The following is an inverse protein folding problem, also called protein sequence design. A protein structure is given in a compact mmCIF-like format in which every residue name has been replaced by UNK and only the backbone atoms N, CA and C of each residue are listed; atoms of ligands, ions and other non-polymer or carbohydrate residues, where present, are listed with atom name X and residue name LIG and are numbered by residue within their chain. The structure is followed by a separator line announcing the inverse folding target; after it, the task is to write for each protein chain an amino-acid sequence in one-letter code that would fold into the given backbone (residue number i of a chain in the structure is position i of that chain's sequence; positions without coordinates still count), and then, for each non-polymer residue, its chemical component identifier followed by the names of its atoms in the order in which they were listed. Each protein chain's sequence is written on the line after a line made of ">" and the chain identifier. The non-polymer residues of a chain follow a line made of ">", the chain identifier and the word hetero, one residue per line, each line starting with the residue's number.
data_IF_676395462945
#
_entry.id   IF_676395462945
#
_cell.length_a   1.000
_cell.length_b   1.000
_cell.length_c   1.000
_cell.angle_alpha   90.00
_cell.angle_beta   90.00
_cell.angle_gamma   90.00
#
_symmetry.space_group_name_H-M   'P 1'
#
loop_
_entity.id
_entity.type
_entity.pdbx_description
1 polymer ?
#
# COMPACT_ATOMS: atom_id res chain seq x y z
N UNK A 1 60.03 -19.27 -19.12
CA UNK A 1 58.22 -19.40 -18.55
C UNK A 1 57.87 -19.74 -17.30
N UNK A 2 57.61 -18.51 -16.57
CA UNK A 2 56.87 -18.80 -15.56
C UNK A 2 55.48 -18.16 -15.65
N UNK A 3 54.50 -19.22 -15.33
CA UNK A 3 53.40 -18.21 -15.44
C UNK A 3 52.90 -18.19 -14.37
N UNK A 4 52.78 -16.81 -13.49
CA UNK A 4 52.22 -16.58 -12.23
C UNK A 4 50.65 -16.94 -12.27
N UNK A 5 49.80 -17.64 -11.98
CA UNK A 5 48.99 -18.13 -12.03
C UNK A 5 48.30 -16.88 -10.73
N UNK A 6 47.48 -15.65 -11.00
CA UNK A 6 46.91 -14.83 -10.06
C UNK A 6 45.32 -16.02 -9.53
N UNK A 7 45.45 -15.44 -8.55
CA UNK A 7 44.25 -16.39 -7.89
C UNK A 7 43.49 -15.03 -7.42
N UNK A 8 42.14 -14.45 -7.94
CA UNK A 8 41.79 -13.46 -7.69
C UNK A 8 40.97 -14.08 -6.61
N UNK A 9 40.70 -13.89 -5.11
CA UNK A 9 40.00 -14.25 -3.88
C UNK A 9 38.69 -12.97 -4.62
N UNK A 10 37.81 -12.91 -4.59
CA UNK A 10 36.32 -12.58 -4.53
C UNK A 10 35.84 -12.58 -3.36
N UNK A 11 36.29 -11.34 -2.32
CA UNK A 11 35.69 -11.33 -1.42
C UNK A 11 34.53 -10.79 -1.65
N UNK A 12 33.18 -11.97 -1.32
CA UNK A 12 31.58 -12.00 -1.64
C UNK A 12 31.60 -11.37 0.24
N UNK A 13 31.33 -9.79 0.07
CA UNK A 13 30.62 -9.23 1.43
C UNK A 13 29.32 -9.82 1.26
N UNK A 14 29.45 -11.28 2.03
CA UNK A 14 27.55 -11.36 2.76
C UNK A 14 27.53 -10.25 3.71
N UNK A 15 26.15 -9.53 3.00
CA UNK A 15 25.64 -8.39 3.87
C UNK A 15 24.34 -8.93 4.19
N UNK A 16 24.60 -9.70 5.92
CA UNK A 16 23.51 -10.31 6.47
C UNK A 16 22.59 -9.27 6.13
N UNK A 17 21.39 -9.75 5.64
CA UNK A 17 19.90 -8.18 6.12
C UNK A 17 19.99 -8.29 7.70
N UNK A 18 20.51 -6.81 7.86
CA UNK A 18 20.07 -6.24 8.90
C UNK A 18 19.10 -6.15 9.97
N UNK A 19 19.15 -7.64 10.94
CA UNK A 19 17.90 -7.95 11.55
C UNK A 19 17.26 -6.42 12.23
N UNK A 20 16.02 -5.90 11.55
CA UNK A 20 15.79 -4.41 12.15
C UNK A 20 14.93 -4.23 13.44
N UNK A 21 14.48 -5.73 14.10
CA UNK A 21 13.88 -5.70 15.15
C UNK A 21 15.22 -5.46 16.31
N UNK A 22 16.58 -5.78 16.21
CA UNK A 22 18.10 -5.83 16.72
C UNK A 22 18.58 -4.47 16.40
N UNK A 23 18.79 -4.20 14.98
CA UNK A 23 19.40 -3.19 15.06
C UNK A 23 18.98 -1.83 14.67
N UNK A 24 19.42 -0.96 15.11
CA UNK A 24 18.55 0.78 14.67
C UNK A 24 18.63 0.75 13.16
N UNK A 25 17.83 0.89 11.92
CA UNK A 25 17.62 1.83 10.77
C UNK A 25 17.56 2.05 10.48
N UNK A 26 19.16 3.17 9.95
CA UNK A 26 18.94 4.69 9.85
C UNK A 26 18.17 5.37 8.43
N UNK A 27 17.93 3.72 7.47
CA UNK A 27 18.14 4.43 5.74
C UNK A 27 16.60 5.03 6.25
N UNK A 28 16.86 6.36 5.35
CA UNK A 28 15.52 7.34 4.91
C UNK A 28 14.43 6.13 3.95
N UNK A 29 13.27 6.95 4.03
CA UNK A 29 12.53 6.46 3.37
C UNK A 29 12.72 7.61 1.64
N UNK A 30 12.18 6.42 0.49
CA UNK A 30 12.60 7.69 -0.64
C UNK A 30 11.57 7.14 -1.51
N UNK A 31 11.17 8.31 -2.70
CA UNK A 31 10.29 8.22 -3.48
C UNK A 31 11.13 8.63 -5.02
N UNK A 32 10.97 7.77 -6.09
CA UNK A 32 11.33 8.30 -7.38
C UNK A 32 10.98 7.60 -8.50
N UNK A 33 11.17 7.98 -9.48
CA UNK A 33 10.72 7.57 -10.70
C UNK A 33 11.52 6.49 -10.99
N UNK A 34 11.06 5.27 -11.33
CA UNK A 34 12.12 4.32 -12.38
C UNK A 34 12.44 3.88 -13.58
N UNK A 35 13.47 3.83 -13.98
CA UNK A 35 13.56 3.78 -15.65
C UNK A 35 12.31 3.23 -16.60
N UNK A 36 11.39 2.22 -15.84
CA UNK A 36 9.90 2.18 -16.90
C UNK A 36 9.35 3.12 -16.27
N UNK A 37 9.65 4.45 -16.10
CA UNK A 37 8.56 5.36 -15.80
C UNK A 37 7.56 5.24 -14.58
N UNK A 38 7.43 4.29 -13.62
CA UNK A 38 6.88 3.80 -12.57
C UNK A 38 7.27 5.05 -11.13
N UNK A 39 6.63 4.83 -10.37
CA UNK A 39 7.01 5.32 -8.96
C UNK A 39 7.13 4.72 -8.20
N UNK A 40 8.43 4.55 -7.30
CA UNK A 40 9.10 3.47 -6.28
C UNK A 40 9.10 4.12 -4.73
N UNK A 41 8.27 3.56 -4.32
CA UNK A 41 8.46 4.41 -2.72
C UNK A 41 9.08 3.03 -1.81
N UNK A 42 10.12 3.41 -1.08
CA UNK A 42 10.67 2.42 -0.51
C UNK A 42 11.63 3.08 0.85
N UNK A 43 11.46 2.41 1.88
CA UNK A 43 12.38 2.70 2.77
C UNK A 43 13.16 1.67 3.03
N UNK A 44 13.82 0.65 2.73
CA UNK A 44 15.10 -0.23 2.09
C UNK A 44 14.37 -1.72 3.17
N UNK A 45 13.58 -1.78 3.65
CA UNK A 45 13.05 -2.98 4.75
C UNK A 45 12.08 -3.48 3.43
N UNK A 46 11.17 -2.38 3.37
CA UNK A 46 9.64 -2.70 2.14
C UNK A 46 9.78 -1.54 0.94
N UNK A 47 9.19 -2.24 -0.37
CA UNK A 47 8.50 -0.76 -1.43
C UNK A 47 7.81 -1.82 -1.51
N UNK A 48 7.06 -0.35 -2.19
CA UNK A 48 6.14 -0.49 -2.86
C UNK A 48 6.09 0.34 -4.43
N UNK A 49 5.42 -0.18 -5.10
CA UNK A 49 6.37 0.41 -6.66
C UNK A 49 4.54 0.45 -7.67
N UNK A 50 4.25 1.54 -7.95
CA UNK A 50 3.24 2.37 -8.94
C UNK A 50 3.36 2.37 -10.18
N UNK A 51 2.47 2.03 -10.88
CA UNK A 51 2.45 2.44 -12.40
C UNK A 51 1.41 3.78 -12.17
N UNK A 52 1.71 4.65 -13.27
CA UNK A 52 1.21 6.11 -13.36
C UNK A 52 0.50 5.75 -15.37
N UNK A 53 1.22 5.34 -15.77
CA UNK A 53 -0.14 5.04 -17.30
C UNK A 53 0.17 3.82 -17.90
N UNK A 54 -1.21 3.66 -18.25
CA UNK A 54 -2.15 4.03 -18.28
C UNK A 54 -2.70 5.04 -17.32
N UNK A 55 -3.04 4.30 -15.68
CA UNK A 55 -3.46 4.84 -14.78
C UNK A 55 -2.70 4.61 -13.58
N UNK A 56 -3.04 4.75 -12.63
CA UNK A 56 -2.46 4.82 -11.27
C UNK A 56 -2.91 3.09 -10.65
N UNK A 57 -1.67 2.24 -10.52
CA UNK A 57 -1.82 0.73 -9.68
C UNK A 57 -0.27 0.10 -9.13
N UNK A 58 -0.88 -0.51 -7.92
CA UNK A 58 -0.08 -1.00 -7.36
C UNK A 58 0.94 -2.50 -8.30
N UNK A 59 1.82 -2.33 -8.69
CA UNK A 59 2.53 -3.19 -9.70
C UNK A 59 3.90 -3.94 -8.90
N UNK A 60 4.02 -3.22 -7.75
CA UNK A 60 4.94 -4.48 -7.07
C UNK A 60 4.57 -3.73 -5.18
N UNK A 61 4.91 -4.83 -4.68
CA UNK A 61 5.12 -4.47 -3.37
C UNK A 61 6.04 -6.31 -2.44
N UNK A 62 7.15 -5.28 -2.00
CA UNK A 62 8.42 -6.35 -1.83
C UNK A 62 8.74 -5.90 -0.75
N UNK A 63 8.69 -7.41 0.28
CA UNK A 63 9.53 -7.52 1.14
C UNK A 63 11.18 -7.45 0.67
N UNK A 64 12.11 -6.42 1.29
CA UNK A 64 13.49 -6.32 0.51
C UNK A 64 14.01 -6.83 1.83
N UNK A 65 13.68 -7.15 2.86
CA UNK A 65 14.60 -7.75 4.14
C UNK A 65 14.84 -9.40 4.59
N UNK A 66 13.87 -9.52 4.43
CA UNK A 66 13.71 -11.09 4.58
C UNK A 66 14.16 -11.90 3.28
N UNK A 67 13.06 -11.67 2.48
CA UNK A 67 12.76 -12.82 1.14
C UNK A 67 12.98 -12.63 0.12
N UNK A 68 13.54 -10.84 0.02
CA UNK A 68 14.04 -10.35 -0.99
C UNK A 68 12.96 -10.46 -2.53
N UNK A 69 11.25 -10.53 -2.48
CA UNK A 69 10.23 -11.49 -3.12
C UNK A 69 9.26 -9.81 -3.05
N UNK A 70 8.82 -10.13 -4.33
CA UNK A 70 7.24 -9.48 -4.31
C UNK A 70 5.91 -10.56 -3.70
N UNK A 71 5.21 -9.76 -2.71
CA UNK A 71 4.33 -10.46 -2.64
C UNK A 71 3.08 -10.33 -3.29
N UNK A 72 3.28 -9.86 -4.23
CA UNK A 72 1.83 -10.03 -5.43
C UNK A 72 1.86 -10.81 -6.50
N UNK A 73 0.68 -11.27 -6.75
CA UNK A 73 0.37 -12.40 -7.99
C UNK A 73 -0.39 -11.81 -8.69
N UNK A 74 -0.93 -10.52 -8.97
CA UNK A 74 -1.84 -10.02 -9.58
C UNK A 74 -1.82 -8.23 -9.45
N UNK A 75 -2.21 -7.21 -10.10
CA UNK A 75 -2.64 -6.21 -10.26
C UNK A 75 -4.35 -6.27 -9.72
N UNK A 76 -4.09 -5.46 -8.52
CA UNK A 76 -6.15 -5.47 -8.31
C UNK A 76 -6.31 -3.17 -8.06
N UNK A 77 -7.93 -2.92 -7.94
CA UNK A 77 -7.51 -1.96 -7.67
C UNK A 77 -7.39 -1.27 -6.55
N UNK A 78 -6.98 0.12 -6.22
CA UNK A 78 -6.43 0.24 -5.51
C UNK A 78 -7.67 0.82 -3.46
N UNK A 79 -8.82 0.31 -4.33
CA UNK A 79 -10.01 0.76 -3.51
C UNK A 79 -11.08 0.60 -4.22
N UNK A 80 -12.03 0.00 -3.11
CA UNK A 80 -13.52 0.31 -3.73
C UNK A 80 -14.61 0.69 -2.95
N UNK A 81 -15.30 1.72 -3.97
CA UNK A 81 -16.04 2.89 -3.38
C UNK A 81 -17.39 2.72 -3.11
N UNK A 82 -18.62 2.82 -2.64
CA UNK A 82 -19.51 3.04 -3.70
C UNK A 82 -20.31 4.10 -3.35
N UNK A 83 -20.86 5.09 -4.29
CA UNK A 83 -21.38 6.37 -4.00
C UNK A 83 -22.83 6.20 -4.88
N UNK A 84 -24.03 6.78 -3.52
CA UNK A 84 -25.47 6.33 -4.23
C UNK A 84 -26.15 4.95 -4.76
N UNK A 85 -25.57 4.34 -4.29
CA UNK A 85 -25.52 2.39 -4.89
C UNK A 85 -24.90 2.04 -5.67
N UNK A 86 -23.87 3.26 -6.09
CA UNK A 86 -23.27 2.25 -7.63
C UNK A 86 -21.54 2.59 -7.01
N UNK A 87 -21.32 1.39 -7.13
CA UNK A 87 -20.15 0.96 -6.85
C UNK A 87 -18.68 1.24 -8.04
N UNK A 88 -17.42 1.79 -7.58
CA UNK A 88 -16.48 2.21 -8.26
C UNK A 88 -15.32 1.39 -7.71
N UNK A 89 -14.39 1.22 -8.55
CA UNK A 89 -13.01 0.91 -8.53
C UNK A 89 -12.34 2.01 -8.82
N UNK A 90 -11.44 2.23 -7.16
CA UNK A 90 -10.10 3.67 -7.13
C UNK A 90 -8.79 2.78 -8.37
N UNK A 91 -8.37 3.73 -9.45
CA UNK A 91 -7.41 2.68 -10.44
C UNK A 91 -8.46 2.15 -10.96
N UNK A 92 -8.00 2.31 -12.78
CA UNK A 92 -8.18 1.67 -13.68
C UNK A 92 -7.98 0.23 -14.10
N UNK A 93 -7.20 0.18 -13.47
CA UNK A 93 -6.16 -0.93 -14.41
C UNK A 93 -6.28 -1.84 -14.69
N UNK A 94 -6.66 -2.36 -15.51
CA UNK A 94 -6.72 -4.08 -15.92
C UNK A 94 -5.99 -4.88 -15.93
N UNK A 95 -5.19 -5.94 -15.51
CA UNK A 95 -4.06 -6.25 -15.30
C UNK A 95 -3.99 -7.82 -16.98
N UNK A 96 -5.77 -8.01 -17.37
CA UNK A 96 -5.90 -9.20 -18.53
C UNK A 96 -5.16 -10.07 -18.72
N UNK A 97 -4.43 -10.49 -17.37
CA UNK A 97 -3.75 -11.65 -17.23
C UNK A 97 -3.99 -12.54 -16.05
N UNK A 98 -3.87 -14.18 -16.20
CA UNK A 98 -4.16 -14.85 -14.81
C UNK A 98 -3.40 -14.60 -13.64
N UNK A 99 -4.31 -14.49 -12.53
CA UNK A 99 -3.77 -13.99 -11.20
C UNK A 99 -3.35 -15.29 -10.51
N UNK A 100 -2.40 -16.44 -11.12
CA UNK A 100 -2.17 -17.24 -10.70
C UNK A 100 -1.05 -16.73 -10.47
N UNK A 101 -0.14 -16.26 -10.76
CA UNK A 101 1.66 -15.71 -10.65
C UNK A 101 1.36 -13.77 -11.44
N UNK A 102 2.20 -13.42 -11.17
CA UNK A 102 2.22 -12.05 -11.60
C UNK A 102 2.95 -12.13 -12.91
N UNK A 103 2.80 -12.47 -14.20
CA UNK A 103 3.07 -12.41 -15.26
C UNK A 103 3.75 -10.93 -15.52
N UNK A 104 4.59 -10.47 -15.35
CA UNK A 104 4.95 -9.05 -15.63
C UNK A 104 4.94 -8.98 -17.18
N UNK A 105 5.55 -9.57 -17.95
CA UNK A 105 5.82 -9.24 -19.27
C UNK A 105 4.32 -9.15 -19.94
N UNK A 106 3.51 -10.54 -19.72
CA UNK A 106 2.24 -10.25 -20.54
C UNK A 106 1.87 -9.00 -20.10
N UNK A 107 1.57 -8.76 -18.80
CA UNK A 107 0.65 -7.26 -18.11
C UNK A 107 0.96 -6.36 -18.72
N UNK A 108 2.32 -6.02 -19.15
CA UNK A 108 2.96 -4.64 -19.82
C UNK A 108 2.30 -4.66 -20.89
N UNK A 109 2.10 -5.69 -22.01
CA UNK A 109 1.57 -5.98 -23.33
C UNK A 109 0.01 -5.63 -23.23
N UNK A 110 -0.69 -6.33 -22.35
CA UNK A 110 -2.02 -6.61 -22.43
C UNK A 110 -2.91 -5.88 -21.72
N UNK A 111 -2.29 -5.19 -20.68
CA UNK A 111 -3.01 -3.89 -19.44
C UNK A 111 -3.82 -3.11 -20.26
N UNK A 112 -5.31 -3.05 -19.92
CA UNK A 112 -6.15 -2.36 -20.58
C UNK A 112 -6.94 -1.26 -19.48
N UNK A 113 -7.72 -0.52 -19.69
CA UNK A 113 -8.49 0.63 -18.82
C UNK A 113 -10.07 0.29 -18.22
N UNK A 114 -10.28 0.79 -17.55
CA UNK A 114 -11.69 -0.02 -17.16
C UNK A 114 -12.26 1.64 -16.98
N UNK A 115 -12.85 1.83 -18.24
CA UNK A 115 -13.77 3.39 -18.10
C UNK A 115 -14.46 3.75 -17.32
N UNK A 116 -14.91 2.74 -16.46
CA UNK A 116 -15.81 3.00 -15.28
C UNK A 116 -15.38 2.94 -13.59
N UNK A 117 -13.94 3.18 -13.86
CA UNK A 117 -13.03 3.11 -12.45
C UNK A 117 -12.96 4.70 -12.58
N UNK A 118 -12.67 5.17 -11.39
CA UNK A 118 -11.96 6.40 -10.72
C UNK A 118 -10.72 6.58 -11.31
N UNK A 119 -10.35 7.26 -12.50
CA UNK A 119 -9.03 7.56 -12.66
C UNK A 119 -7.72 8.60 -12.29
N UNK A 120 -6.52 8.36 -12.23
CA UNK A 120 -5.91 8.91 -11.91
C UNK A 120 -5.51 10.45 -12.18
N UNK A 121 -5.27 11.16 -11.70
CA UNK A 121 -4.94 12.74 -12.11
C UNK A 121 -3.60 13.20 -11.68
N UNK A 122 -3.47 12.63 -10.54
CA UNK A 122 -1.90 13.28 -10.38
C UNK A 122 -1.85 13.49 -8.84
N UNK A 123 -0.58 13.06 -8.59
CA UNK A 123 -0.12 12.59 -7.16
C UNK A 123 0.68 13.95 -6.45
N UNK A 124 0.82 13.95 -5.26
CA UNK A 124 1.82 14.71 -4.65
C UNK A 124 2.77 13.89 -3.34
N UNK A 125 4.07 14.61 -3.47
CA UNK A 125 4.37 13.89 -2.33
C UNK A 125 4.67 15.20 -0.96
N UNK A 126 4.96 14.45 -0.25
CA UNK A 126 5.25 15.36 1.17
C UNK A 126 5.27 13.91 2.31
N UNK A 127 5.69 15.18 3.84
CA UNK A 127 6.17 14.17 5.12
C UNK A 127 4.95 14.09 5.90
N UNK A 128 4.92 12.81 6.64
CA UNK A 128 3.85 12.45 7.60
C UNK A 128 3.78 13.57 8.57
N UNK A 129 1.82 13.46 8.51
CA UNK A 129 1.39 14.93 9.32
C UNK A 129 0.89 13.86 10.77
N UNK A 130 1.40 14.96 11.48
CA UNK A 130 0.84 14.01 13.36
C UNK A 130 -1.10 13.75 13.18
N UNK A 131 -1.40 12.91 13.07
CA UNK A 131 -2.66 12.30 13.42
C UNK A 131 -3.27 13.32 14.49
N UNK A 132 -2.99 13.04 15.16
CA UNK A 132 -3.35 14.10 16.80
C UNK A 132 -2.18 14.32 17.62
N UNK A 133 -2.48 15.39 18.13
CA UNK A 133 -1.35 16.50 19.18
C UNK A 133 -1.02 15.33 20.32
N UNK A 134 0.40 15.04 20.31
CA UNK A 134 0.99 13.70 21.19
C UNK A 134 2.22 14.78 22.12
N UNK A 135 1.96 14.44 23.78
CA UNK A 135 2.85 15.14 24.61
C UNK A 135 3.52 13.73 25.09
N UNK A 136 5.11 13.07 25.19
CA UNK A 136 5.25 12.45 25.28
C UNK A 136 5.40 12.09 26.63
N UNK A 137 5.02 11.19 27.43
CA UNK A 137 4.71 10.69 28.99
C UNK A 137 6.18 10.03 29.38
N UNK A 138 5.51 9.99 30.85
CA UNK A 138 7.13 9.29 31.70
C UNK A 138 7.42 7.88 31.05
N UNK A 139 8.55 7.78 31.06
CA UNK A 139 9.09 6.63 30.04
C UNK A 139 9.25 6.43 29.28
N UNK A 140 8.30 7.75 27.70
CA UNK A 140 8.74 7.60 26.31
C UNK A 140 10.02 7.71 26.46
N UNK A 141 10.62 7.45 24.99
CA UNK A 141 11.73 7.83 24.55
C UNK A 141 12.42 9.21 24.35
N UNK A 142 13.63 9.38 25.09
CA UNK A 142 14.02 10.70 24.72
C UNK A 142 13.74 11.38 23.35
N UNK A 143 14.16 10.33 22.46
CA UNK A 143 14.18 10.75 21.23
C UNK A 143 13.23 10.31 20.41
N UNK A 144 12.14 10.35 20.65
CA UNK A 144 10.62 10.49 19.84
C UNK A 144 10.34 11.29 19.19
N UNK A 145 10.21 11.46 17.74
CA UNK A 145 10.04 11.91 16.98
C UNK A 145 8.52 11.81 16.81
N UNK A 146 8.06 13.06 16.69
CA UNK A 146 6.32 12.97 16.22
C UNK A 146 6.16 14.06 15.62
N UNK A 147 5.10 14.20 14.69
CA UNK A 147 5.33 12.96 13.37
C UNK A 147 6.46 12.19 13.18
N UNK A 148 6.28 10.79 13.53
CA UNK A 148 7.63 9.82 12.59
C UNK A 148 7.84 10.43 11.30
N UNK A 149 9.19 10.39 11.29
CA UNK A 149 9.71 11.00 9.70
C UNK A 149 9.36 9.04 8.73
N UNK A 150 9.51 9.96 7.05
CA UNK A 150 8.97 9.02 6.26
C UNK A 150 8.47 9.99 5.00
N UNK A 151 7.68 9.38 4.56
CA UNK A 151 7.22 9.87 3.14
C UNK A 151 5.43 9.68 3.03
N UNK A 152 5.01 11.06 3.11
CA UNK A 152 3.55 10.67 2.65
C UNK A 152 3.42 11.09 1.25
N UNK A 153 2.75 10.06 0.34
CA UNK A 153 2.00 10.13 -1.33
C UNK A 153 0.45 10.00 -0.90
N UNK A 154 -0.01 11.36 -1.50
CA UNK A 154 -1.08 11.52 -1.72
C UNK A 154 -1.71 11.56 -3.43
N UNK A 155 -2.17 10.26 -3.83
CA UNK A 155 -3.11 10.06 -5.19
C UNK A 155 -3.93 10.14 -5.16
N UNK A 156 -4.53 11.68 -6.16
CA UNK A 156 -5.37 12.09 -6.55
C UNK A 156 -6.63 11.49 -8.42
N UNK A 157 -7.43 11.01 -7.59
CA UNK A 157 -8.31 10.37 -8.45
C UNK A 157 -9.76 11.08 -9.16
N UNK A 158 -10.43 10.86 -10.41
CA UNK A 158 -11.37 11.59 -10.46
C UNK A 158 -12.32 10.67 -11.48
N UNK A 159 -13.43 10.93 -11.06
CA UNK A 159 -14.76 9.88 -11.27
C UNK A 159 -14.78 9.64 -13.15
N UNK A 160 -14.73 8.80 -13.45
CA UNK A 160 -15.26 7.93 -14.66
C UNK A 160 -15.74 9.10 -15.63
N UNK A 161 -16.01 8.97 -17.08
CA UNK A 161 -16.31 9.82 -17.72
C UNK A 161 -18.09 9.73 -18.12
N UNK A 162 -18.62 8.24 -17.94
CA UNK A 162 -20.07 7.73 -17.46
C UNK A 162 -20.70 8.04 -16.32
N UNK A 163 -20.01 8.52 -15.43
CA UNK A 163 -20.55 8.83 -13.78
C UNK A 163 -21.67 9.71 -13.92
N UNK A 164 -22.86 9.37 -13.12
CA UNK A 164 -23.73 10.50 -13.18
C UNK A 164 -23.09 12.08 -12.54
N UNK A 165 -23.89 12.67 -13.00
CA UNK A 165 -23.68 14.04 -12.79
C UNK A 165 -23.05 14.55 -11.46
N UNK A 166 -24.05 13.76 -10.93
CA UNK A 166 -24.19 13.94 -9.04
C UNK A 166 -22.48 13.28 -8.63
N UNK A 167 -22.04 12.23 -9.14
CA UNK A 167 -20.92 11.74 -8.37
C UNK A 167 -19.47 12.74 -9.53
N UNK A 168 -19.34 13.67 -10.38
CA UNK A 168 -18.73 13.72 -11.00
C UNK A 168 -17.71 14.84 -10.44
N UNK A 169 -18.29 15.64 -9.16
CA UNK A 169 -17.64 16.37 -8.40
C UNK A 169 -17.06 15.84 -7.09
N UNK A 170 -17.05 14.27 -7.38
CA UNK A 170 -15.84 13.46 -6.35
C UNK A 170 -14.65 13.44 -6.68
N UNK A 171 -13.94 13.99 -5.91
CA UNK A 171 -12.36 13.21 -5.65
C UNK A 171 -12.39 12.56 -4.48
N UNK A 172 -11.34 11.32 -4.90
CA UNK A 172 -10.70 10.26 -4.29
C UNK A 172 -9.08 10.63 -4.04
N UNK A 173 -9.19 10.21 -2.82
CA UNK A 173 -7.44 10.40 -2.67
C UNK A 173 -6.93 9.33 -1.87
N UNK A 174 -5.97 8.72 -2.69
CA UNK A 174 -5.44 7.41 -1.91
C UNK A 174 -3.87 7.83 -1.20
N UNK A 175 -3.92 8.05 -0.08
CA UNK A 175 -3.26 8.74 0.83
C UNK A 175 -2.32 7.14 1.41
N UNK A 176 -0.85 7.01 1.01
CA UNK A 176 0.12 6.17 1.44
C UNK A 176 1.42 6.92 2.62
N UNK A 177 1.82 6.07 3.61
CA UNK A 177 2.39 6.95 4.49
C UNK A 177 3.80 5.56 4.56
N UNK A 178 4.82 5.69 4.64
CA UNK A 178 5.90 4.80 4.65
C UNK A 178 7.10 5.26 5.42
N UNK A 179 7.07 4.84 6.60
CA UNK A 179 8.24 5.28 7.91
C UNK A 179 9.34 4.96 7.76
N UNK A 180 10.73 5.62 8.16
CA UNK A 180 12.24 5.17 8.56
C UNK A 180 12.18 4.27 9.24
N UNK A 181 12.90 3.16 8.89
CA UNK A 181 13.82 2.46 9.64
C UNK A 181 13.00 1.17 10.34
N UNK A 182 11.40 1.17 9.73
CA UNK A 182 10.36 -0.20 10.62
C UNK A 182 9.89 -0.48 9.40
N UNK A 183 9.90 -1.61 8.19
CA UNK A 183 8.66 -2.35 7.26
C UNK A 183 7.65 -1.90 7.89
N UNK A 184 6.97 -0.28 7.62
CA UNK A 184 5.70 -0.63 7.40
C UNK A 184 4.90 0.58 6.81
N UNK A 185 3.78 0.49 6.05
CA UNK A 185 3.01 0.88 5.52
C UNK A 185 1.58 1.30 5.79
N UNK A 186 1.46 2.87 5.76
CA UNK A 186 0.04 2.93 6.01
C UNK A 186 -0.60 3.40 4.76
N UNK A 187 -2.01 3.14 4.53
CA UNK A 187 -3.10 3.33 3.82
C UNK A 187 -4.68 3.73 3.79
N UNK A 188 -4.84 5.04 3.59
CA UNK A 188 -6.46 5.34 3.80
C UNK A 188 -7.00 6.16 2.45
N UNK A 189 -8.30 6.62 2.37
CA UNK A 189 -8.94 7.32 1.68
C UNK A 189 -9.54 8.32 1.87
N UNK A 190 -9.25 9.86 1.34
CA UNK A 190 -10.11 11.11 1.65
C UNK A 190 -11.31 11.14 0.37
N UNK A 191 -12.25 11.42 0.61
CA UNK A 191 -13.63 11.28 -0.24
C UNK A 191 -13.61 12.56 -0.55
N UNK A 192 -13.34 13.40 -1.00
CA UNK A 192 -13.99 15.01 -1.20
C UNK A 192 -15.17 15.27 -2.21
N UNK A 193 -16.11 15.77 -2.07
CA UNK A 193 -17.11 16.13 -2.85
C UNK A 193 -17.32 17.96 -2.89
N UNK A 194 -17.25 18.62 -3.87
CA UNK A 194 -17.03 19.65 -3.81
C UNK A 194 -18.50 20.21 -4.81
N UNK A 195 -19.77 19.02 -5.29
CA UNK A 195 -21.02 19.58 -6.04
C UNK A 195 -21.65 20.40 -5.32
N UNK A 196 -21.44 21.02 -3.75
CA UNK A 196 -22.67 21.78 -3.21
C UNK A 196 -24.27 20.81 -3.16
N UNK A 197 -24.14 19.55 -3.70
CA UNK A 197 -25.82 19.17 -3.82
C UNK A 197 -26.36 18.46 -2.55
N UNK A 198 -25.65 18.82 -1.48
CA UNK A 198 -26.12 17.80 -0.35
C UNK A 198 -25.74 16.30 0.36
N UNK A 199 -25.74 16.20 1.06
CA UNK A 199 -25.22 14.34 1.13
C UNK A 199 -25.38 13.43 0.30
N UNK A 200 -24.03 12.77 0.17
CA UNK A 200 -24.08 11.65 -0.69
C UNK A 200 -24.03 10.89 0.37
N UNK A 201 -24.44 9.50 0.01
CA UNK A 201 -24.21 7.92 0.27
C UNK A 201 -23.05 7.97 0.32
N UNK A 202 -21.80 7.18 1.31
CA UNK A 202 -20.97 6.84 0.79
C UNK A 202 -20.41 5.44 1.87
N UNK A 203 -20.09 4.62 1.49
CA UNK A 203 -19.79 3.08 1.62
C UNK A 203 -18.44 3.07 0.92
N UNK A 204 -17.08 2.47 2.12
CA UNK A 204 -16.17 1.88 1.83
C UNK A 204 -16.48 0.38 1.45
N UNK A 205 -15.98 -0.20 0.60
CA UNK A 205 -16.49 -1.32 0.46
C UNK A 205 -14.84 -2.15 0.63
N UNK A 206 -13.78 -1.61 0.05
CA UNK A 206 -12.49 -1.72 0.80
C UNK A 206 -11.31 -0.79 0.86
N UNK A 207 -10.77 -0.69 1.27
CA UNK A 207 -9.32 0.47 1.41
C UNK A 207 -8.25 -0.29 0.90
N UNK A 208 -7.95 -1.62 1.08
CA UNK A 208 -6.71 -2.27 0.09
C UNK A 208 -7.13 -3.46 -0.39
N UNK A 209 -6.87 -4.04 -1.58
CA UNK A 209 -7.13 -4.85 -2.47
C UNK A 209 -6.13 -5.74 -2.76
N UNK A 210 -5.31 -6.33 -1.90
CA UNK A 210 -3.98 -7.11 -2.89
C UNK A 210 -4.42 -8.37 -3.86
N UNK A 211 -4.01 -9.08 -4.36
CA UNK A 211 -4.19 -10.44 -5.03
C UNK A 211 -2.21 -10.68 -4.25
N UNK A 212 -1.95 -11.65 -3.60
CA UNK A 212 -0.49 -12.04 -2.64
C UNK A 212 -0.71 -12.84 -3.14
N UNK A 213 0.75 -13.56 -3.28
CA UNK A 213 1.24 -14.87 -3.23
C UNK A 213 0.92 -15.71 -1.67
N UNK A 214 0.66 -16.97 -1.68
CA UNK A 214 0.05 -17.70 -0.86
C UNK A 214 1.06 -17.81 0.86
N UNK A 215 2.40 -17.55 0.40
CA UNK A 215 2.80 -17.58 1.94
C UNK A 215 2.46 -16.48 2.64
N UNK A 216 2.13 -14.67 2.14
CA UNK A 216 1.76 -13.80 2.49
C UNK A 216 0.23 -13.55 2.73
N UNK A 217 -0.71 -14.54 2.45
CA UNK A 217 -2.09 -14.81 2.42
C UNK A 217 -2.10 -15.20 3.75
N UNK A 218 -3.65 -14.46 4.38
CA UNK A 218 -4.11 -14.84 5.90
C UNK A 218 -3.84 -16.54 5.62
N UNK A 219 -4.10 -17.45 4.65
CA UNK A 219 -4.45 -18.80 4.47
C UNK A 219 -3.03 -19.37 4.37
N UNK A 220 -2.09 -18.80 4.00
CA UNK A 220 -0.98 -19.45 4.24
C UNK A 220 0.31 -18.74 5.05
N UNK A 221 1.42 -18.43 5.50
CA UNK A 221 2.31 -18.00 6.20
C UNK A 221 1.50 -16.79 7.24
N UNK A 222 0.59 -16.20 6.42
CA UNK A 222 0.14 -14.81 7.35
C UNK A 222 1.57 -13.63 7.94
N UNK A 223 2.34 -13.94 6.94
CA UNK A 223 3.43 -12.77 6.71
C UNK A 223 3.35 -11.40 6.67
N UNK A 224 1.96 -11.10 5.67
CA UNK A 224 1.29 -9.91 6.12
C UNK A 224 0.72 -9.55 6.94
N UNK A 225 0.75 -8.70 7.90
CA UNK A 225 0.13 -8.21 9.08
C UNK A 225 -0.61 -7.07 8.53
N UNK A 226 -1.85 -6.93 9.08
CA UNK A 226 -2.61 -6.09 8.79
C UNK A 226 -3.46 -5.66 9.54
N UNK A 227 -3.56 -4.39 10.10
CA UNK A 227 -4.11 -3.92 10.68
C UNK A 227 -5.32 -2.67 10.04
N UNK A 228 -6.62 -2.73 10.73
CA UNK A 228 -7.36 -1.36 10.59
C UNK A 228 -8.26 -1.09 11.48
N UNK A 229 -8.52 0.14 11.48
CA UNK A 229 -9.04 1.15 12.64
C UNK A 229 -10.90 1.05 12.24
N UNK A 230 -10.96 0.47 11.09
CA UNK A 230 -12.23 0.54 10.18
C UNK A 230 -13.16 -0.14 11.92
N UNK A 231 -14.28 -0.06 11.94
CA UNK A 231 -15.28 -0.41 13.13
C UNK A 231 -15.87 -1.47 12.94
N UNK A 232 -16.18 -3.06 13.07
CA UNK A 232 -16.55 -4.22 12.96
C UNK A 232 -17.74 -3.23 12.58
N UNK A 233 -18.36 -4.06 11.18
CA UNK A 233 -19.90 -3.94 11.00
C UNK A 233 -19.72 -3.19 9.30
N UNK A 234 -18.26 -2.45 8.90
CA UNK A 234 -18.63 -1.85 7.46
C UNK A 234 -17.68 -2.60 6.76
N UNK A 235 -17.63 -3.91 6.59
CA UNK A 235 -16.67 -4.47 5.99
C UNK A 235 -15.91 -5.70 6.01
N UNK A 236 -15.66 -6.29 7.41
CA UNK A 236 -15.43 -7.31 7.90
C UNK A 236 -16.16 -7.94 8.92
N UNK A 237 -17.12 -9.33 8.45
CA UNK A 237 -17.86 -10.03 9.46
C UNK A 237 -16.40 -10.24 10.95
N UNK A 238 -16.72 -9.67 11.69
CA UNK A 238 -16.19 -9.29 13.36
C UNK A 238 -17.42 -9.80 13.81
N UNK A 239 -17.40 -11.07 14.27
CA UNK A 239 -18.63 -12.20 14.96
C UNK A 239 -18.06 -11.74 16.96
N UNK A 240 -18.62 -11.22 17.17
CA UNK A 240 -18.51 -10.92 18.73
C UNK A 240 -20.09 -11.76 19.33
N UNK A 241 -19.16 -13.22 19.45
CA UNK A 241 -19.55 -14.38 20.83
C UNK A 241 -19.36 -13.82 21.91
N UNK A 242 -20.16 -13.72 22.48
CA UNK A 242 -20.12 -13.58 24.21
C UNK A 242 -19.05 -14.75 24.44
N UNK A 243 -17.88 -14.92 25.23
CA UNK A 243 -17.51 -15.95 26.04
C UNK A 243 -18.54 -16.38 26.83
N UNK A 244 -19.02 -17.97 26.06
CA UNK A 244 -20.13 -18.42 27.30
C UNK A 244 -19.67 -19.29 29.20
N UNK A 245 -18.61 -18.48 28.87
CA UNK A 245 -17.81 -18.88 30.31
C UNK A 245 -17.16 -17.50 31.34
N UNK A 246 -18.10 -16.58 30.96
CA UNK A 246 -17.57 -14.94 31.74
C UNK A 246 -17.88 -15.30 33.07
N UNK A 247 -19.15 -16.25 33.55
CA UNK A 247 -19.91 -16.82 34.26
C UNK A 247 -19.30 -18.02 35.37
N UNK A 248 -18.29 -18.57 34.50
CA UNK A 248 -17.35 -19.70 35.23
C UNK A 248 -16.54 -20.06 36.23
N UNK A 249 -15.72 -19.06 36.51
CA UNK A 249 -15.00 -18.41 36.95
C UNK A 249 -15.25 -18.58 38.65
N UNK A 250 -14.98 -19.54 39.32
CA UNK A 250 -15.23 -19.49 41.00
C UNK A 250 -15.10 -18.21 41.75
#
# INVERSE_FOLDING_TARGET
>A
MKFFTCCIFLLVNIISARDWLVDKITDRTTIGTTSLGTLLLSNTLISREFLLDPDFATIDFRDLHETNSSILRCVKPEAVITLDGIEYSIGGVLPNTQCAYFNRTEFWKTKTLDARAFHFSTYEVGIPKAPFAYTPKRFAPADIEWPPKGIHLSVYFKAPYFAPLSHKYVTVVVNYEMYDGIPLLVKWLDVIDTSGRGDIDLSFNSIEILAVNQPWSPFGHSWLYVETNQPPGHGTNVIWAYDAEVNTIP
#
